data_IF_243277331801
#
_entry.id   IF_243277331801
#
_cell.length_a   1.000
_cell.length_b   1.000
_cell.length_c   1.000
_cell.angle_alpha   90.00
_cell.angle_beta   90.00
_cell.angle_gamma   90.00
#
_symmetry.space_group_name_H-M   'P 1'
#
loop_
_entity.id
_entity.type
_entity.pdbx_description
1 polymer ?
#
# COMPACT_ATOMS: atom_id res chain seq x y z
N UNK A 1 -20.06 -25.49 12.38
CA UNK A 1 -19.52 -27.01 11.95
C UNK A 1 -18.28 -26.77 10.84
N UNK A 2 -16.96 -26.70 10.61
CA UNK A 2 -16.46 -26.80 9.32
C UNK A 2 -16.83 -27.91 8.11
N UNK A 3 -17.35 -26.97 7.18
CA UNK A 3 -17.65 -28.06 6.39
C UNK A 3 -16.72 -29.62 6.12
N UNK A 4 -17.30 -30.61 5.65
CA UNK A 4 -16.54 -31.76 5.90
C UNK A 4 -15.52 -31.83 4.92
N UNK A 5 -15.22 -31.09 3.83
CA UNK A 5 -14.35 -31.40 2.17
C UNK A 5 -12.88 -30.39 3.06
N UNK A 6 -13.40 -29.03 4.28
CA UNK A 6 -12.37 -28.80 4.35
C UNK A 6 -11.36 -29.74 5.95
N UNK A 7 -12.34 -30.20 6.45
CA UNK A 7 -11.78 -30.97 7.71
C UNK A 7 -10.85 -32.12 7.14
N UNK A 8 -11.49 -32.51 5.57
CA UNK A 8 -10.84 -33.43 4.81
C UNK A 8 -9.30 -33.31 4.63
N UNK A 9 -9.46 -31.90 3.88
CA UNK A 9 -7.71 -31.52 2.91
C UNK A 9 -6.86 -31.10 4.12
N UNK A 10 -7.15 -30.74 5.48
CA UNK A 10 -6.20 -30.07 6.47
C UNK A 10 -6.00 -31.81 6.67
N UNK A 11 -6.40 -32.77 7.45
CA UNK A 11 -5.62 -33.88 7.61
C UNK A 11 -5.04 -34.47 6.70
N UNK A 12 -5.37 -34.28 5.80
CA UNK A 12 -4.42 -35.17 3.89
C UNK A 12 -3.25 -34.26 4.23
N UNK A 13 -2.99 -33.10 4.28
CA UNK A 13 -1.92 -32.36 4.15
C UNK A 13 -0.86 -32.74 5.25
N UNK A 14 -1.47 -33.16 6.76
CA UNK A 14 -0.94 -33.05 7.92
C UNK A 14 -0.29 -34.40 7.91
N UNK A 15 -0.82 -35.67 7.12
CA UNK A 15 -0.83 -36.96 7.22
C UNK A 15 0.27 -37.04 6.19
N UNK A 16 0.91 -36.47 5.13
CA UNK A 16 1.67 -36.25 4.43
C UNK A 16 2.78 -36.11 4.65
N UNK A 17 3.07 -35.16 6.37
CA UNK A 17 4.10 -34.20 6.92
C UNK A 17 4.40 -35.33 8.33
N UNK A 18 3.52 -36.76 8.27
CA UNK A 18 3.88 -37.74 9.72
C UNK A 18 5.56 -38.51 9.31
N UNK A 19 6.04 -38.54 10.18
CA UNK A 19 7.37 -38.93 10.18
C UNK A 19 7.29 -40.43 9.74
N UNK A 20 6.26 -41.50 10.05
CA UNK A 20 5.77 -42.25 10.73
C UNK A 20 5.50 -43.12 9.09
N UNK A 21 6.23 -43.06 7.80
CA UNK A 21 5.49 -43.59 6.40
C UNK A 21 4.17 -44.84 6.43
N UNK A 22 4.50 -45.53 7.34
CA UNK A 22 3.48 -46.60 7.16
C UNK A 22 2.02 -46.25 7.71
N UNK A 23 2.07 -45.66 8.49
CA UNK A 23 0.47 -44.88 9.29
C UNK A 23 0.66 -44.19 8.79
N UNK A 24 0.89 -43.09 7.77
CA UNK A 24 0.57 -42.36 6.05
C UNK A 24 -0.21 -43.00 4.73
N UNK A 25 0.62 -44.08 5.20
CA UNK A 25 0.10 -45.22 3.74
C UNK A 25 -1.42 -45.64 4.35
N UNK A 26 -1.16 -45.93 5.59
CA UNK A 26 -2.81 -46.35 5.82
C UNK A 26 -3.71 -45.41 6.32
N UNK A 27 -3.13 -44.01 6.56
CA UNK A 27 -4.19 -43.25 6.25
C UNK A 27 -4.59 -43.08 4.65
N UNK A 28 -3.71 -42.81 4.05
CA UNK A 28 -4.53 -42.56 2.41
C UNK A 28 -5.28 -43.43 1.67
N UNK A 29 -5.17 -45.01 2.23
CA UNK A 29 -6.00 -46.27 1.92
C UNK A 29 -7.40 -46.04 2.41
N UNK A 30 -7.61 -45.13 3.61
CA UNK A 30 -9.32 -45.34 4.24
C UNK A 30 -9.75 -44.44 2.77
N UNK A 31 -11.45 -44.82 3.40
CA UNK A 31 -12.30 -44.20 2.50
C UNK A 31 -12.43 -42.89 2.45
N UNK A 32 -12.89 -42.21 1.95
CA UNK A 32 -13.73 -40.45 2.77
C UNK A 32 -14.20 -40.63 3.76
N UNK A 33 -15.49 -41.48 3.36
CA UNK A 33 -16.38 -41.69 5.02
C UNK A 33 -15.58 -42.02 5.88
N UNK A 34 -14.46 -43.04 5.97
CA UNK A 34 -13.86 -43.65 7.00
C UNK A 34 -13.22 -42.35 7.68
N UNK A 35 -12.39 -41.15 6.93
CA UNK A 35 -11.52 -40.47 7.08
C UNK A 35 -11.93 -39.24 7.92
N UNK A 36 -13.37 -39.10 7.01
CA UNK A 36 -14.51 -38.16 7.84
C UNK A 36 -14.62 -38.26 9.34
N UNK A 37 -15.11 -39.98 9.36
CA UNK A 37 -15.67 -40.69 10.76
C UNK A 37 -14.14 -40.48 11.86
N UNK A 38 -13.21 -40.68 11.54
CA UNK A 38 -11.72 -40.37 12.45
C UNK A 38 -11.69 -39.33 12.43
N UNK A 39 -12.20 -38.12 11.91
CA UNK A 39 -11.76 -36.84 11.89
C UNK A 39 -12.77 -36.39 13.11
N UNK A 40 -13.76 -36.75 12.61
CA UNK A 40 -14.89 -36.43 13.53
C UNK A 40 -14.74 -37.11 15.08
N UNK A 41 -14.41 -38.31 15.22
CA UNK A 41 -14.04 -39.32 15.87
C UNK A 41 -13.08 -38.21 17.20
N UNK A 42 -12.09 -37.91 16.74
CA UNK A 42 -10.53 -37.17 17.08
C UNK A 42 -10.78 -35.91 17.61
N UNK A 43 -12.29 -35.32 17.27
CA UNK A 43 -12.59 -33.92 17.74
C UNK A 43 -13.74 -34.26 18.70
N UNK A 44 -14.31 -35.54 18.62
CA UNK A 44 -15.48 -36.24 19.76
C UNK A 44 -14.28 -36.37 20.95
N UNK A 45 -13.54 -37.22 20.51
CA UNK A 45 -13.03 -38.14 21.89
C UNK A 45 -11.93 -37.48 22.58
N UNK A 46 -10.99 -36.65 22.22
CA UNK A 46 -10.75 -35.30 22.94
C UNK A 46 -11.75 -34.88 23.03
N UNK A 47 -12.39 -34.87 24.31
CA UNK A 47 -13.13 -34.02 25.62
C UNK A 47 -12.67 -32.84 25.61
N UNK A 48 -12.98 -31.65 24.02
CA UNK A 48 -11.87 -30.47 23.86
C UNK A 48 -13.12 -29.71 24.25
N UNK A 49 -13.87 -29.54 25.23
CA UNK A 49 -15.35 -28.99 25.11
C UNK A 49 -14.76 -27.37 25.16
N UNK A 50 -13.26 -27.29 25.09
CA UNK A 50 -13.21 -25.49 25.03
C UNK A 50 -11.80 -25.28 24.29
N UNK A 51 -12.27 -24.40 23.83
CA UNK A 51 -11.15 -23.79 22.44
C UNK A 51 -9.99 -24.06 22.89
N UNK A 52 -9.54 -23.10 24.12
CA UNK A 52 -8.11 -23.42 24.89
C UNK A 52 -7.51 -24.48 24.68
N UNK A 53 -8.06 -25.53 24.58
CA UNK A 53 -7.74 -26.94 24.25
C UNK A 53 -6.97 -27.47 23.15
N UNK A 54 -7.87 -26.98 22.18
CA UNK A 54 -7.91 -27.09 20.50
C UNK A 54 -5.96 -27.06 20.27
N UNK A 55 -5.17 -27.69 19.76
CA UNK A 55 -3.70 -27.90 19.21
C UNK A 55 -4.02 -26.96 18.37
N UNK A 56 -2.80 -25.77 18.30
CA UNK A 56 -2.57 -24.85 17.18
C UNK A 56 -2.95 -25.06 15.80
N UNK A 57 -2.80 -26.00 16.01
CA UNK A 57 -2.84 -26.30 13.80
C UNK A 57 -4.54 -26.44 13.60
N UNK A 58 -5.08 -26.77 14.59
CA UNK A 58 -6.29 -27.15 14.38
C UNK A 58 -7.25 -25.63 14.01
N UNK A 59 -6.87 -25.10 15.52
CA UNK A 59 -6.76 -23.40 15.68
C UNK A 59 -6.94 -22.82 14.17
N UNK A 60 -5.61 -22.99 13.74
CA UNK A 60 -5.34 -22.09 12.37
C UNK A 60 -6.15 -22.43 11.18
N UNK A 61 -6.19 -23.69 10.99
CA UNK A 61 -7.94 -23.86 10.24
C UNK A 61 -9.01 -22.89 10.34
N UNK A 62 -9.45 -23.07 11.36
CA UNK A 62 -10.66 -22.24 11.72
C UNK A 62 -10.41 -20.55 11.83
N UNK A 63 -9.59 -20.44 11.98
CA UNK A 63 -8.92 -19.00 11.83
C UNK A 63 -8.86 -18.59 10.42
N UNK A 64 -8.65 -19.42 9.62
CA UNK A 64 -8.09 -19.48 8.23
C UNK A 64 -9.97 -19.27 7.27
N UNK A 65 -10.76 -19.74 8.01
CA UNK A 65 -12.22 -19.43 7.50
C UNK A 65 -13.32 -18.42 8.00
N UNK A 66 -12.58 -17.87 9.08
CA UNK A 66 -12.82 -16.43 9.62
C UNK A 66 -12.45 -15.40 8.48
N UNK A 67 -13.83 -14.60 8.48
CA UNK A 67 -13.21 -13.14 7.88
C UNK A 67 -12.80 -12.24 8.41
N UNK A 68 -12.22 -11.41 7.76
CA UNK A 68 -10.75 -9.94 8.71
C UNK A 68 -11.55 -9.74 9.83
N UNK A 69 -12.81 -9.49 9.58
CA UNK A 69 -13.47 -9.03 11.36
C UNK A 69 -13.39 -10.09 12.52
N UNK A 70 -13.84 -10.87 11.70
CA UNK A 70 -13.47 -12.32 12.58
C UNK A 70 -12.68 -12.79 13.45
N UNK A 71 -11.22 -12.39 12.54
CA UNK A 71 -10.34 -12.59 12.82
C UNK A 71 -9.59 -11.72 14.08
N UNK A 72 -10.22 -10.43 13.48
CA UNK A 72 -9.59 -9.20 14.59
C UNK A 72 -10.21 -9.65 16.21
N UNK A 73 -11.61 -9.70 15.53
CA UNK A 73 -12.33 -10.37 17.35
C UNK A 73 -11.38 -11.25 17.87
N UNK A 74 -11.05 -12.30 17.26
CA UNK A 74 -10.38 -13.64 17.96
C UNK A 74 -9.64 -13.13 18.18
N UNK A 75 -8.54 -12.34 17.49
CA UNK A 75 -6.97 -11.54 17.88
C UNK A 75 -7.20 -10.86 19.63
N UNK A 76 -8.32 -10.38 19.84
CA UNK A 76 -8.67 -9.40 20.88
C UNK A 76 -8.35 -10.41 22.01
N UNK A 77 -9.18 -11.91 22.11
CA UNK A 77 -9.56 -12.53 23.30
C UNK A 77 -8.28 -13.09 23.92
N UNK A 78 -7.43 -13.73 23.68
CA UNK A 78 -5.90 -14.65 24.15
C UNK A 78 -4.84 -13.91 23.54
N UNK A 79 -3.64 -14.06 24.55
CA UNK A 79 -2.23 -13.71 23.35
C UNK A 79 -1.82 -14.93 22.55
N UNK A 80 -2.25 -16.27 22.80
CA UNK A 80 -2.37 -17.34 22.10
C UNK A 80 -3.08 -17.16 20.63
N UNK A 81 -3.87 -16.97 20.78
CA UNK A 81 -4.99 -16.75 19.91
C UNK A 81 -4.99 -15.12 18.69
N UNK A 82 -3.87 -14.49 19.38
CA UNK A 82 -3.26 -13.49 18.78
C UNK A 82 -1.90 -13.57 18.31
N UNK A 83 -1.62 -14.44 18.51
CA UNK A 83 -0.17 -14.94 17.95
C UNK A 83 -0.62 -15.94 16.70
N UNK A 84 -1.34 -16.76 16.83
CA UNK A 84 -2.29 -16.97 15.23
C UNK A 84 -2.73 -16.57 14.73
N UNK A 85 -3.29 -15.84 14.71
CA UNK A 85 -4.12 -15.04 13.89
C UNK A 85 -2.69 -13.86 12.90
N UNK A 86 -1.79 -13.59 14.16
CA UNK A 86 -0.67 -12.66 13.24
C UNK A 86 -0.29 -13.69 12.31
N UNK A 87 0.07 -14.92 12.64
CA UNK A 87 1.19 -15.93 12.05
C UNK A 87 0.39 -16.60 10.35
N UNK A 88 -1.17 -15.83 10.03
CA UNK A 88 -1.37 -15.43 8.90
C UNK A 88 -1.71 -14.40 8.29
N UNK A 89 -0.99 -14.69 7.13
CA UNK A 89 -0.92 -13.31 5.99
C UNK A 89 -2.37 -13.15 5.59
N UNK A 90 -2.69 -11.53 5.31
CA UNK A 90 -3.56 -11.65 4.49
C UNK A 90 -3.62 -10.59 3.18
N UNK A 91 -4.42 -10.61 2.39
CA UNK A 91 -3.91 -10.04 0.98
C UNK A 91 -5.08 -9.04 1.52
N UNK A 92 -5.23 -7.64 0.90
CA UNK A 92 -5.67 -6.23 0.90
C UNK A 92 -5.72 -5.90 -0.65
N UNK A 93 -7.14 -5.87 -0.83
CA UNK A 93 -7.14 -4.86 -2.30
C UNK A 93 -6.85 -3.89 -1.63
N UNK A 94 -6.90 -3.07 -0.66
CA UNK A 94 -6.76 -1.42 -0.70
C UNK A 94 -6.34 -1.26 1.00
N UNK A 95 -5.18 -0.62 1.53
CA UNK A 95 -5.52 -0.23 2.67
C UNK A 95 -5.71 1.42 2.39
N UNK A 96 -6.24 2.28 3.01
CA UNK A 96 -6.27 3.77 3.25
C UNK A 96 -6.02 4.32 4.26
N UNK A 97 -5.41 5.04 4.68
CA UNK A 97 -5.58 6.59 6.07
C UNK A 97 -5.96 7.68 4.71
N UNK A 98 -7.09 8.18 5.10
CA UNK A 98 -7.47 9.08 4.66
C UNK A 98 -8.18 10.70 5.70
N UNK A 99 -7.87 11.86 5.21
CA UNK A 99 -8.01 12.99 6.23
C UNK A 99 -10.21 13.21 5.88
N UNK A 100 -10.51 13.17 6.76
CA UNK A 100 -12.28 13.40 6.28
C UNK A 100 -12.07 14.81 6.00
N UNK A 101 -12.77 15.25 4.51
CA UNK A 101 -12.73 16.38 3.90
C UNK A 101 -13.53 17.52 4.68
N UNK A 102 -14.43 16.83 6.07
CA UNK A 102 -15.19 17.50 6.73
C UNK A 102 -14.93 17.68 7.79
N UNK A 103 -13.76 17.31 8.61
CA UNK A 103 -13.11 17.78 9.92
C UNK A 103 -11.62 17.41 9.97
N UNK A 104 -11.27 17.98 11.39
CA UNK A 104 -9.84 18.20 11.39
C UNK A 104 -9.09 16.34 11.48
N UNK A 105 -10.00 15.37 11.18
CA UNK A 105 -9.61 13.76 11.64
C UNK A 105 -9.64 13.31 10.45
N UNK A 106 -8.80 11.93 10.31
CA UNK A 106 -9.11 10.65 9.61
C UNK A 106 -9.79 9.80 9.21
N UNK A 107 -10.29 8.35 8.46
CA UNK A 107 -10.18 7.23 8.30
C UNK A 107 -9.20 6.53 8.15
N UNK A 108 -9.37 5.17 8.97
CA UNK A 108 -8.68 3.93 7.74
C UNK A 108 -9.84 3.33 7.73
N UNK A 109 -9.06 2.83 6.30
CA UNK A 109 -10.03 1.56 5.54
C UNK A 109 -9.44 0.29 5.15
N UNK A 110 -9.55 -0.62 5.45
CA UNK A 110 -9.09 -1.50 4.92
C UNK A 110 -10.18 -2.65 4.63
N UNK A 111 -9.67 -3.00 3.19
CA UNK A 111 -10.56 -3.96 2.30
C UNK A 111 -9.48 -5.16 2.04
N UNK A 112 -9.55 -6.27 2.67
CA UNK A 112 -9.11 -7.65 2.20
C UNK A 112 -9.66 -7.85 1.33
N UNK A 113 -8.74 -8.92 0.44
CA UNK A 113 -9.00 -9.36 -0.90
C UNK A 113 -9.93 -10.35 -1.08
N UNK A 114 -11.28 -10.54 -1.86
CA UNK A 114 -11.63 -11.82 -1.43
C UNK A 114 -10.92 -12.87 -1.36
N UNK A 115 -11.67 -14.16 -0.65
CA UNK A 115 -11.03 -15.30 -0.65
C UNK A 115 -11.76 -16.25 -0.87
N UNK A 116 -12.18 -16.86 -2.36
CA UNK A 116 -12.71 -17.73 -3.01
C UNK A 116 -14.67 -17.33 -3.37
N UNK A 117 -15.34 -17.86 -2.76
CA UNK A 117 -16.88 -17.57 -2.50
C UNK A 117 -16.94 -16.58 -1.91
N UNK A 118 -16.15 -16.41 -0.34
CA UNK A 118 -16.32 -15.45 0.53
C UNK A 118 -16.34 -13.99 -0.08
N UNK A 119 -17.17 -13.34 0.40
CA UNK A 119 -16.88 -11.42 0.58
C UNK A 119 -16.38 -10.92 1.71
N UNK A 120 -15.14 -10.83 1.45
CA UNK A 120 -14.58 -10.38 3.09
C UNK A 120 -15.12 -9.12 3.15
N UNK A 121 -15.53 -8.90 4.28
CA UNK A 121 -16.37 -7.39 4.59
C UNK A 121 -14.87 -6.56 4.92
N UNK A 122 -14.89 -5.46 4.60
CA UNK A 122 -13.89 -4.00 4.78
C UNK A 122 -14.43 -3.65 6.15
N UNK A 123 -13.36 -3.18 6.47
CA UNK A 123 -13.04 -2.64 8.13
C UNK A 123 -12.31 -0.98 7.74
N UNK A 124 -13.68 -0.23 8.36
CA UNK A 124 -13.27 1.54 8.18
C UNK A 124 -13.42 1.66 10.17
N UNK A 125 -12.73 2.66 10.33
CA UNK A 125 -12.42 3.40 11.63
C UNK A 125 -11.93 4.54 11.52
N UNK A 126 -13.11 5.67 11.91
CA UNK A 126 -13.53 7.13 11.94
C UNK A 126 -12.56 7.41 12.92
N UNK A 127 -11.37 8.60 12.48
CA UNK A 127 -10.94 9.14 13.62
C UNK A 127 -11.68 10.08 13.74
N UNK A 128 -11.48 10.34 14.83
CA UNK A 128 -12.62 11.99 16.09
C UNK A 128 -11.81 12.29 17.26
N UNK A 129 -10.21 12.08 17.25
CA UNK A 129 -9.83 12.15 18.42
C UNK A 129 -8.71 12.21 18.56
N UNK A 130 -7.68 12.43 19.43
CA UNK A 130 -6.04 11.99 19.32
C UNK A 130 -6.43 10.28 19.85
N UNK A 131 -6.40 10.06 20.35
CA UNK A 131 -6.88 8.09 20.84
C UNK A 131 -7.47 7.74 20.11
N UNK A 132 -8.18 7.84 19.56
CA UNK A 132 -8.49 7.11 17.90
C UNK A 132 -7.55 7.17 16.96
N UNK A 133 -6.77 8.32 17.03
CA UNK A 133 -5.59 8.47 15.95
C UNK A 133 -4.41 7.32 15.71
N UNK A 134 -4.12 7.37 17.55
CA UNK A 134 -2.55 6.28 18.20
C UNK A 134 -3.36 4.77 17.45
N UNK A 135 -5.31 4.69 17.89
CA UNK A 135 -5.20 3.22 17.49
C UNK A 135 -5.20 3.16 16.27
N UNK A 136 -5.78 4.00 15.49
CA UNK A 136 -5.69 3.55 13.97
C UNK A 136 -4.06 3.36 13.25
N UNK A 137 -3.64 4.30 14.00
CA UNK A 137 -1.52 4.26 13.84
C UNK A 137 -1.26 2.78 13.42
N UNK A 138 -1.47 2.08 14.36
CA UNK A 138 -1.44 0.78 15.40
C UNK A 138 -2.10 -0.21 14.63
N UNK A 139 -2.98 0.42 14.31
CA UNK A 139 -4.16 -0.77 12.98
C UNK A 139 -3.45 -0.93 11.79
N UNK A 140 -2.74 0.41 11.48
CA UNK A 140 -2.18 0.62 9.84
C UNK A 140 -1.39 -0.23 10.04
N UNK A 141 -0.32 -0.12 11.57
CA UNK A 141 1.10 -1.00 11.70
C UNK A 141 0.46 -2.68 11.65
N UNK A 142 -0.13 -3.29 12.40
CA UNK A 142 -0.85 -3.77 11.92
C UNK A 142 -0.77 -4.75 10.67
N UNK A 143 -2.05 -4.04 9.95
CA UNK A 143 -1.77 -4.19 8.28
C UNK A 143 -0.72 -4.36 7.48
N UNK A 144 0.03 -3.23 7.98
CA UNK A 144 1.66 -3.37 6.97
C UNK A 144 2.83 -4.57 7.44
N UNK A 145 2.36 -5.31 8.59
CA UNK A 145 3.25 -6.43 9.30
C UNK A 145 2.20 -8.00 8.84
N UNK A 146 1.21 -7.90 8.53
CA UNK A 146 0.55 -9.14 8.16
C UNK A 146 0.15 -8.73 7.19
N UNK A 147 -0.27 -8.03 6.45
CA UNK A 147 -0.65 -7.50 4.76
C UNK A 147 0.36 -8.23 3.73
N UNK A 148 -0.07 -8.36 2.86
CA UNK A 148 0.63 -8.39 1.05
C UNK A 148 -0.75 -7.56 0.66
N UNK A 149 -0.45 -5.89 0.72
CA UNK A 149 -1.47 -4.88 0.40
C UNK A 149 -1.12 -4.56 -1.67
N UNK A 150 -2.09 -4.55 -2.29
CA UNK A 150 -2.39 -4.51 -3.71
C UNK A 150 -2.17 -2.99 -3.74
N UNK A 151 -2.85 -1.89 -2.96
CA UNK A 151 -2.99 -0.40 -3.04
C UNK A 151 -3.07 0.42 -1.52
N UNK A 152 -1.65 0.96 -0.92
CA UNK A 152 -1.62 1.59 0.06
C UNK A 152 -1.50 2.96 -0.30
N UNK A 153 -2.84 3.60 0.47
CA UNK A 153 -3.07 5.16 -0.20
C UNK A 153 -2.73 5.89 1.35
N UNK A 154 -2.18 6.77 2.08
CA UNK A 154 -1.56 7.85 3.04
C UNK A 154 -1.84 9.28 3.00
N UNK A 155 -2.92 9.96 3.02
CA UNK A 155 -2.67 11.29 3.50
C UNK A 155 -3.03 11.94 4.14
N UNK A 156 -2.16 11.93 4.90
CA UNK A 156 -2.03 12.70 6.04
C UNK A 156 -2.84 14.19 6.49
N UNK A 157 -3.64 13.83 7.72
CA UNK A 157 -4.32 15.60 7.94
C UNK A 157 -3.19 15.86 9.19
N UNK A 158 -2.70 17.32 8.96
CA UNK A 158 -2.62 18.14 10.23
C UNK A 158 -2.38 18.01 11.63
N UNK A 159 -1.58 17.13 12.25
CA UNK A 159 -0.77 16.76 13.65
C UNK A 159 0.91 16.57 13.43
N UNK A 160 1.40 17.90 13.27
CA UNK A 160 3.59 17.75 13.36
C UNK A 160 4.04 16.88 14.27
N UNK A 161 3.50 16.98 15.28
CA UNK A 161 4.53 16.57 16.97
C UNK A 161 4.28 15.02 16.96
N UNK A 162 3.18 14.28 16.95
CA UNK A 162 2.60 13.32 17.05
C UNK A 162 3.58 11.93 15.75
N UNK A 163 3.61 12.57 14.69
CA UNK A 163 3.82 11.45 13.98
C UNK A 163 4.91 10.70 14.03
N UNK A 164 5.97 11.63 14.80
CA UNK A 164 7.05 10.88 14.90
C UNK A 164 7.57 9.86 15.50
N UNK A 165 6.45 9.47 17.02
CA UNK A 165 6.66 8.48 17.13
C UNK A 165 5.36 7.32 16.86
N UNK A 166 4.55 7.89 15.86
CA UNK A 166 4.05 7.04 14.58
C UNK A 166 4.79 6.60 14.00
N UNK A 167 5.70 7.03 13.62
CA UNK A 167 7.29 6.37 12.60
C UNK A 167 8.04 5.36 13.31
N UNK A 168 7.70 5.49 14.59
CA UNK A 168 8.75 4.20 15.16
C UNK A 168 7.47 2.82 15.55
N UNK A 169 6.08 3.27 15.72
CA UNK A 169 5.52 1.94 15.44
C UNK A 169 5.26 1.36 14.02
N UNK A 170 5.16 1.97 13.16
CA UNK A 170 5.32 1.86 11.78
C UNK A 170 6.74 1.01 10.99
N UNK A 171 7.81 1.48 11.99
CA UNK A 171 9.22 0.88 11.43
C UNK A 171 9.03 -0.57 11.95
N UNK A 172 8.89 -0.70 13.27
CA UNK A 172 8.63 -2.54 13.83
C UNK A 172 7.43 -3.36 12.85
N UNK A 173 6.48 -2.68 12.15
CA UNK A 173 6.12 -3.74 11.11
C UNK A 173 6.60 -3.71 9.61
N UNK A 174 8.01 -3.32 9.58
CA UNK A 174 8.66 -3.69 8.46
C UNK A 174 8.81 -5.08 8.00
N UNK A 175 9.20 -5.82 7.17
CA UNK A 175 9.25 -5.19 5.70
C UNK A 175 7.56 -4.35 5.76
N UNK A 176 7.35 -3.69 4.68
CA UNK A 176 5.91 -3.45 4.10
C UNK A 176 6.18 -4.02 2.24
N UNK A 177 5.03 -5.16 2.44
CA UNK A 177 4.83 -5.72 0.95
C UNK A 177 3.28 -4.85 0.43
N UNK A 178 4.04 -3.76 -0.27
CA UNK A 178 3.05 -2.72 -1.39
C UNK A 178 3.25 -3.07 -2.85
N UNK A 179 2.51 -3.63 -3.48
CA UNK A 179 2.74 -3.05 -4.96
C UNK A 179 2.02 -1.78 -5.62
N UNK A 180 1.11 -1.17 -4.65
CA UNK A 180 1.38 0.29 -5.47
C UNK A 180 0.62 1.16 -4.03
N UNK A 181 1.75 2.23 -4.01
CA UNK A 181 2.08 2.94 -2.71
C UNK A 181 1.67 4.15 -3.43
N UNK A 182 0.42 5.36 -2.60
CA UNK A 182 0.29 6.80 -2.78
C UNK A 182 0.37 7.09 -1.89
N UNK A 183 1.09 8.33 -1.90
CA UNK A 183 1.56 9.09 -0.75
C UNK A 183 0.96 10.93 -0.54
N UNK A 184 0.13 11.16 -0.41
CA UNK A 184 -0.05 12.37 -0.30
C UNK A 184 -0.06 13.11 0.96
N UNK A 185 0.28 14.94 0.94
CA UNK A 185 0.50 15.62 2.18
C UNK A 185 1.40 14.68 3.36
N UNK A 186 2.52 14.23 3.53
CA UNK A 186 2.90 13.61 4.11
C UNK A 186 4.29 14.38 4.61
N UNK A 187 4.85 14.18 5.79
CA UNK A 187 6.19 14.70 6.34
C UNK A 187 7.55 13.46 4.74
N UNK A 188 8.70 14.33 4.97
CA UNK A 188 9.23 13.58 4.23
C UNK A 188 10.21 12.89 4.91
N UNK A 189 10.38 12.80 5.97
CA UNK A 189 10.81 11.27 7.09
C UNK A 189 9.71 10.57 6.88
N UNK A 190 8.63 10.86 7.04
CA UNK A 190 7.37 9.45 7.11
C UNK A 190 7.49 9.33 5.76
N UNK A 191 7.98 9.66 4.49
CA UNK A 191 7.87 9.49 3.23
C UNK A 191 9.54 8.67 3.18
N UNK A 192 10.47 8.41 3.90
CA UNK A 192 11.39 8.35 3.74
C UNK A 192 11.55 6.54 4.03
N UNK A 193 10.86 6.54 5.15
CA UNK A 193 10.66 5.60 6.28
C UNK A 193 9.52 4.37 5.48
N UNK A 194 8.90 5.06 4.40
CA UNK A 194 7.78 3.91 3.55
C UNK A 194 9.26 3.62 2.66
N UNK A 195 10.34 4.35 2.02
CA UNK A 195 11.03 4.13 1.13
C UNK A 195 11.76 3.16 1.62
N UNK A 196 12.62 3.55 2.71
CA UNK A 196 13.32 2.29 3.15
C UNK A 196 12.99 0.99 3.88
N UNK A 197 11.59 1.08 4.29
CA UNK A 197 11.15 -0.55 4.60
C UNK A 197 9.77 -1.31 3.59
N UNK A 198 9.64 -0.79 1.98
CA UNK A 198 9.19 -1.60 0.99
C UNK A 198 10.18 -2.51 0.70
N UNK A 199 9.50 -3.94 0.28
CA UNK A 199 9.87 -4.65 -0.24
C UNK A 199 10.35 -4.97 -1.36
N UNK A 200 11.11 -5.29 -2.41
CA UNK A 200 10.74 -5.75 -3.70
C UNK A 200 9.36 -6.00 -4.30
N UNK A 201 9.39 -5.32 -5.88
CA UNK A 201 8.13 -5.68 -6.03
C UNK A 201 7.21 -4.84 -6.22
N UNK A 202 7.01 -3.53 -5.93
CA UNK A 202 6.61 -2.26 -5.86
C UNK A 202 6.31 -2.32 -7.29
N UNK A 203 5.10 -1.87 -8.17
CA UNK A 203 5.01 -1.29 -9.24
C UNK A 203 4.33 -0.05 -9.73
N UNK A 204 3.68 0.89 -8.37
CA UNK A 204 3.35 1.96 -8.14
C UNK A 204 4.02 2.88 -7.10
N UNK A 205 4.92 3.89 -7.39
CA UNK A 205 5.55 4.98 -6.29
C UNK A 205 4.35 6.39 -6.88
N UNK A 206 3.90 6.94 -6.14
CA UNK A 206 2.79 7.80 -6.39
C UNK A 206 2.99 8.62 -5.40
N UNK A 207 3.64 10.04 -5.39
CA UNK A 207 4.29 11.19 -4.32
C UNK A 207 3.21 12.17 -4.63
N UNK A 208 3.08 13.30 -3.70
CA UNK A 208 2.71 14.96 -3.97
C UNK A 208 4.15 16.09 -3.77
N UNK A 209 3.87 16.47 -4.60
CA UNK A 209 5.28 17.80 -5.11
C UNK A 209 5.16 19.24 -4.64
N UNK A 210 3.82 19.05 -4.27
CA UNK A 210 3.09 20.28 -4.65
C UNK A 210 3.27 21.53 -3.15
N UNK A 211 4.10 22.60 -3.64
CA UNK A 211 5.00 23.41 -2.99
C UNK A 211 6.00 23.33 -2.53
N UNK A 212 6.49 22.07 -2.75
CA UNK A 212 7.96 21.50 -2.19
C UNK A 212 8.98 21.91 -3.32
N UNK A 213 10.22 22.91 -2.90
CA UNK A 213 10.97 23.56 -3.68
C UNK A 213 12.64 22.93 -3.23
N UNK A 214 12.45 22.03 -1.80
CA UNK A 214 13.38 21.23 -1.55
C UNK A 214 13.08 19.69 -1.18
N UNK A 215 11.85 18.85 -2.57
CA UNK A 215 11.36 18.01 -2.74
C UNK A 215 13.19 16.51 -2.84
N UNK A 216 12.59 15.47 -1.80
CA UNK A 216 14.69 15.39 -1.28
C UNK A 216 14.35 13.97 -2.87
N UNK A 217 14.60 14.45 -4.26
CA UNK A 217 14.96 13.24 -5.29
C UNK A 217 15.91 12.59 -5.06
N UNK A 218 16.75 13.29 -4.93
CA UNK A 218 18.50 12.62 -4.72
C UNK A 218 18.65 11.55 -3.36
N UNK A 219 17.72 11.73 -2.66
CA UNK A 219 17.96 11.01 -1.65
C UNK A 219 16.77 9.28 -1.84
N UNK A 220 15.27 10.08 -2.85
CA UNK A 220 15.03 8.74 -3.41
C UNK A 220 15.81 7.89 -4.45
N UNK A 221 16.58 8.23 -5.08
CA UNK A 221 17.37 7.45 -5.81
C UNK A 221 18.38 6.83 -5.18
N UNK A 222 18.37 6.87 -3.52
CA UNK A 222 19.27 6.15 -3.23
C UNK A 222 18.34 4.61 -2.59
N UNK A 223 17.13 4.82 -2.52
CA UNK A 223 16.21 3.50 -2.38
C UNK A 223 16.27 2.43 -3.81
N UNK A 224 16.62 1.41 -3.79
CA UNK A 224 16.30 0.77 -5.44
C UNK A 224 15.32 0.34 -5.71
N UNK A 225 14.10 -0.01 -4.73
CA UNK A 225 12.55 0.23 -4.68
C UNK A 225 12.31 1.19 -5.09
N UNK A 226 12.88 2.34 -5.42
CA UNK A 226 12.32 3.35 -6.08
C UNK A 226 12.25 3.91 -7.89
N UNK A 227 13.88 3.20 -7.81
CA UNK A 227 13.94 3.62 -9.48
C UNK A 227 14.00 2.57 -10.49
N UNK A 228 13.41 1.02 -9.27
CA UNK A 228 13.06 -0.32 -9.93
C UNK A 228 11.73 -0.08 -10.10
N UNK A 229 10.88 0.47 -9.81
CA UNK A 229 9.49 0.01 -9.59
C UNK A 229 9.15 0.43 -11.35
N UNK A 230 8.28 -0.01 -11.63
CA UNK A 230 7.49 0.33 -13.13
C UNK A 230 6.76 1.48 -13.24
N UNK A 231 6.38 2.17 -12.50
CA UNK A 231 5.91 3.65 -12.72
C UNK A 231 6.16 4.41 -11.30
N UNK A 232 6.62 5.42 -11.58
CA UNK A 232 6.77 6.90 -10.32
C UNK A 232 6.08 7.82 -11.21
N UNK A 233 5.01 7.92 -9.96
CA UNK A 233 4.22 9.58 -10.20
C UNK A 233 4.42 10.74 -9.47
N UNK A 234 5.18 12.05 -10.09
CA UNK A 234 4.75 12.54 -8.70
C UNK A 234 4.21 13.90 -9.12
N UNK A 235 3.20 14.08 -8.32
CA UNK A 235 2.22 15.62 -8.99
C UNK A 235 3.05 16.86 -8.41
N UNK A 236 2.61 17.71 -9.22
CA UNK A 236 3.32 19.37 -9.28
C UNK A 236 4.83 19.11 -8.33
N UNK A 237 5.82 18.24 -9.74
CA UNK A 237 7.33 18.20 -9.71
C UNK A 237 7.82 20.04 -9.95
N UNK A 238 8.85 19.87 -9.09
CA UNK A 238 9.53 21.48 -9.62
C UNK A 238 11.14 21.28 -9.54
N UNK A 239 11.16 20.07 -9.72
CA UNK A 239 13.10 19.89 -9.98
C UNK A 239 13.44 19.53 -11.43
N UNK A 240 14.08 20.31 -12.27
CA UNK A 240 13.84 20.53 -13.46
C UNK A 240 14.78 19.27 -13.94
N UNK A 241 16.04 18.73 -12.95
CA UNK A 241 17.19 17.63 -13.41
C UNK A 241 16.45 16.72 -13.03
N UNK A 242 15.26 16.10 -12.39
CA UNK A 242 14.83 14.82 -11.75
C UNK A 242 14.85 13.75 -13.09
N UNK A 243 14.54 14.15 -14.07
CA UNK A 243 14.24 13.10 -15.13
C UNK A 243 15.65 12.65 -15.72
N UNK A 244 16.58 13.75 -15.89
CA UNK A 244 17.54 13.86 -16.00
C UNK A 244 18.68 12.25 -15.17
N UNK A 245 18.49 13.03 -14.16
CA UNK A 245 19.11 11.63 -12.72
C UNK A 245 18.58 10.32 -12.64
N UNK A 246 17.09 10.67 -12.59
CA UNK A 246 16.20 9.33 -13.07
C UNK A 246 17.06 7.91 -14.08
N UNK A 247 17.07 8.78 -15.41
CA UNK A 247 17.83 8.01 -16.92
C UNK A 247 19.32 7.70 -16.69
N UNK A 248 19.67 8.77 -16.01
CA UNK A 248 21.49 8.39 -15.48
C UNK A 248 21.03 6.44 -14.59
N UNK A 249 20.12 6.85 -13.98
CA UNK A 249 19.68 5.24 -13.02
C UNK A 249 19.79 4.33 -13.92
N UNK A 250 18.63 4.75 -14.63
CA UNK A 250 18.53 3.54 -15.64
C UNK A 250 19.29 3.31 -16.85
N UNK A 251 19.93 4.12 -17.34
CA UNK A 251 20.92 3.63 -17.98
C UNK A 251 22.07 2.97 -17.56
N UNK A 252 22.39 2.74 -15.91
CA UNK A 252 23.63 2.14 -15.18
C UNK A 252 22.79 1.03 -14.84
N UNK A 253 21.43 0.60 -14.63
CA UNK A 253 21.38 -0.59 -13.95
C UNK A 253 20.40 -1.90 -15.25
N UNK A 254 20.33 -0.91 -16.38
CA UNK A 254 19.80 -1.57 -17.38
C UNK A 254 18.23 -1.48 -17.58
N UNK A 255 17.69 -0.73 -16.98
CA UNK A 255 16.15 -0.87 -16.12
C UNK A 255 15.28 -1.89 -17.96
N UNK A 256 14.46 -1.74 -17.12
CA UNK A 256 12.95 -2.52 -18.06
C UNK A 256 12.30 -1.88 -18.98
N UNK A 257 12.06 -2.35 -19.99
CA UNK A 257 11.50 -1.47 -21.35
C UNK A 257 9.85 -1.64 -20.75
N UNK A 258 9.48 -0.14 -20.29
CA UNK A 258 8.21 0.26 -19.49
C UNK A 258 8.29 1.17 -18.49
N UNK A 259 9.38 0.73 -18.18
CA UNK A 259 9.81 1.56 -16.68
C UNK A 259 9.48 3.00 -17.02
N UNK A 260 8.43 3.81 -16.28
CA UNK A 260 8.27 5.28 -16.71
C UNK A 260 8.43 6.40 -15.35
N UNK A 261 8.55 7.20 -15.41
CA UNK A 261 8.53 8.63 -14.94
C UNK A 261 6.64 9.45 -15.20
N UNK A 262 6.36 9.56 -14.64
CA UNK A 262 4.96 10.82 -14.92
C UNK A 262 5.02 11.67 -13.91
N UNK A 263 5.38 13.12 -13.98
CA UNK A 263 4.59 14.22 -13.75
C UNK A 263 4.07 15.21 -14.04
N UNK A 264 3.39 15.87 -13.16
CA UNK A 264 2.30 16.92 -13.25
C UNK A 264 3.58 18.68 -12.99
N UNK A 265 3.79 18.95 -13.92
CA UNK A 265 5.12 20.27 -13.86
C UNK A 265 4.01 21.76 -13.01
N UNK A 266 4.86 21.77 -11.82
CA UNK A 266 4.71 23.33 -11.41
C UNK A 266 5.14 24.55 -11.89
N UNK A 267 6.25 24.24 -12.89
CA UNK A 267 7.21 25.13 -13.45
C UNK A 267 7.19 24.64 -15.33
N UNK A 268 7.75 25.87 -16.08
CA UNK A 268 7.47 25.58 -17.44
C UNK A 268 8.71 24.38 -18.60
N UNK A 269 7.95 23.58 -18.99
CA UNK A 269 8.35 22.46 -19.81
C UNK A 269 9.73 22.46 -20.45
N UNK A 270 10.00 23.51 -21.13
CA UNK A 270 11.38 24.28 -21.87
C UNK A 270 12.58 23.91 -20.90
N UNK A 271 12.13 24.20 -19.66
CA UNK A 271 13.32 24.14 -18.62
C UNK A 271 13.98 22.61 -18.97
N UNK A 272 12.82 21.88 -18.52
CA UNK A 272 13.19 20.23 -18.17
C UNK A 272 13.78 19.88 -19.32
N UNK A 273 13.27 20.02 -20.54
CA UNK A 273 14.00 19.55 -21.77
C UNK A 273 15.30 20.21 -22.24
N UNK A 274 15.85 21.49 -21.83
CA UNK A 274 16.81 21.61 -22.31
C UNK A 274 18.16 21.12 -21.18
N UNK A 275 17.66 20.65 -19.53
CA UNK A 275 18.49 19.90 -18.68
C UNK A 275 18.83 18.73 -19.14
N UNK A 276 17.62 18.29 -20.03
CA UNK A 276 17.75 16.90 -20.34
C UNK A 276 19.19 16.83 -21.21
N UNK A 277 18.59 17.54 -23.02
CA UNK A 277 19.48 17.39 -23.53
C UNK A 277 20.78 17.85 -23.81
N UNK A 278 20.91 18.57 -22.52
CA UNK A 278 22.30 19.17 -21.90
C UNK A 278 23.00 18.03 -21.64
N UNK A 279 22.14 17.68 -20.39
CA UNK A 279 22.93 16.57 -19.95
C UNK A 279 23.07 14.93 -21.13
N UNK A 280 22.63 14.84 -21.86
CA UNK A 280 22.64 13.69 -22.82
C UNK A 280 22.95 14.05 -24.30
N UNK A 281 24.00 15.18 -24.54
CA UNK A 281 24.23 15.62 -25.95
C UNK A 281 24.97 15.07 -26.74
N UNK A 282 25.33 13.87 -25.80
CA UNK A 282 26.37 12.49 -26.64
C UNK A 282 25.77 11.86 -26.80
N UNK A 283 24.13 11.60 -26.65
CA UNK A 283 23.31 10.48 -26.52
C UNK A 283 22.05 10.56 -27.31
N UNK A 284 21.86 11.75 -27.93
CA UNK A 284 20.45 12.36 -28.59
C UNK A 284 20.72 11.29 -30.23
N UNK A 285 19.55 10.63 -29.84
CA UNK A 285 18.92 9.96 -31.49
C UNK A 285 18.35 11.12 -31.94
N UNK A 286 16.79 11.67 -31.35
CA UNK A 286 16.17 12.90 -31.85
C UNK A 286 16.24 13.87 -30.98
N UNK A 287 15.38 15.00 -31.53
CA UNK A 287 14.82 15.84 -30.29
C UNK A 287 13.86 17.29 -31.10
N UNK A 288 12.78 17.67 -30.43
CA UNK A 288 11.90 18.90 -30.70
C UNK A 288 11.63 19.32 -29.73
N UNK A 289 11.12 20.59 -29.79
CA UNK A 289 10.29 21.31 -28.59
C UNK A 289 9.75 20.88 -27.54
N UNK A 290 9.25 19.49 -27.86
CA UNK A 290 8.47 18.85 -27.07
C UNK A 290 8.80 17.32 -26.30
N UNK A 291 10.23 16.59 -27.15
CA UNK A 291 10.20 15.63 -26.50
C UNK A 291 11.46 15.45 -27.10
N UNK A 292 12.31 14.86 -26.36
CA UNK A 292 13.96 13.91 -26.52
C UNK A 292 13.81 12.66 -26.30
N UNK A 293 14.50 11.98 -27.59
CA UNK A 293 14.74 10.48 -27.36
C UNK A 293 16.37 10.04 -27.54
N UNK A 294 17.00 9.66 -26.55
CA UNK A 294 18.29 8.79 -26.15
C UNK A 294 18.75 7.59 -26.36
N UNK A 295 19.73 7.15 -27.18
CA UNK A 295 20.62 5.91 -26.84
C UNK A 295 21.05 5.50 -25.08
N UNK A 296 20.74 4.43 -24.95
CA UNK A 296 21.01 3.67 -23.39
C UNK A 296 22.16 2.72 -24.02
N UNK A 297 23.16 2.25 -22.91
CA UNK A 297 24.04 1.26 -23.15
C UNK A 297 23.63 0.09 -23.94
N UNK A 298 22.28 -0.35 -23.80
CA UNK A 298 21.69 -1.39 -24.70
C UNK A 298 21.09 -0.48 -25.24
N UNK A 299 21.88 -1.44 -27.07
CA UNK A 299 20.86 -1.13 -28.12
C UNK A 299 19.62 -1.20 -28.46
N UNK A 300 19.12 -2.61 -27.50
CA UNK A 300 18.10 -2.51 -28.19
C UNK A 300 16.87 -1.49 -27.34
N UNK A 301 17.50 -0.52 -26.18
CA UNK A 301 16.59 0.05 -25.51
C UNK A 301 17.27 1.79 -25.82
N UNK A 302 15.97 2.48 -25.94
CA UNK A 302 15.95 4.13 -25.84
C UNK A 302 15.33 4.54 -24.14
N UNK A 303 15.52 6.00 -24.05
CA UNK A 303 15.19 6.55 -23.48
C UNK A 303 13.81 7.57 -24.17
N UNK A 304 12.61 8.02 -24.24
CA UNK A 304 12.05 8.84 -24.29
C UNK A 304 11.97 9.86 -23.19
N UNK A 305 11.80 11.05 -23.13
CA UNK A 305 11.10 12.08 -22.64
C UNK A 305 10.09 12.80 -23.63
N UNK A 306 9.06 13.25 -23.46
CA UNK A 306 7.88 13.82 -23.85
C UNK A 306 7.20 15.11 -22.94
N UNK A 307 6.70 15.84 -23.50
CA UNK A 307 5.80 17.25 -22.86
C UNK A 307 4.73 16.94 -23.23
N UNK A 308 3.26 17.01 -23.04
CA UNK A 308 1.75 17.94 -23.58
C UNK A 308 1.31 18.17 -22.72
N UNK A 309 0.58 19.66 -23.04
CA UNK A 309 -0.31 19.92 -22.13
C UNK A 309 -1.59 19.39 -22.56
N UNK A 310 -2.52 19.16 -21.10
CA UNK A 310 -3.83 18.50 -21.39
C UNK A 310 -4.86 19.90 -20.64
N UNK A 311 -5.73 20.42 -21.78
CA UNK A 311 -6.67 21.53 -21.38
C UNK A 311 -7.84 21.42 -20.40
N UNK A 312 -7.76 21.55 -19.51
CA UNK A 312 -8.91 21.42 -18.45
C UNK A 312 -9.89 22.64 -18.75
N UNK A 313 -10.96 23.30 -19.45
CA UNK A 313 -11.62 24.28 -19.33
C UNK A 313 -10.64 25.48 -19.88
N UNK A 314 -10.38 26.68 -19.31
CA UNK A 314 -9.29 27.28 -19.76
C UNK A 314 -7.97 27.79 -19.64
N UNK A 315 -7.74 26.28 -18.33
CA UNK A 315 -6.20 26.16 -18.21
C UNK A 315 -5.86 25.03 -18.67
N UNK A 316 -4.54 25.06 -18.82
CA UNK A 316 -3.50 24.24 -19.43
C UNK A 316 -2.91 23.33 -18.55
N UNK A 317 -2.92 22.17 -18.43
CA UNK A 317 -1.83 21.93 -17.39
C UNK A 317 -0.60 21.16 -17.74
N UNK A 318 0.70 21.49 -17.75
CA UNK A 318 1.75 20.65 -18.31
C UNK A 318 1.90 19.78 -17.57
N UNK A 319 2.32 18.58 -18.55
CA UNK A 319 3.03 17.09 -18.36
C UNK A 319 4.30 16.58 -18.46
N UNK A 320 4.91 15.63 -17.97
CA UNK A 320 6.10 15.06 -18.52
C UNK A 320 6.13 13.81 -18.30
N UNK A 321 6.42 13.20 -19.07
CA UNK A 321 6.56 11.33 -19.37
C UNK A 321 8.21 11.25 -19.49
N UNK A 322 8.87 10.47 -18.77
CA UNK A 322 10.22 10.10 -19.01
C UNK A 322 10.19 8.57 -19.37
N UNK A 323 10.39 7.64 -19.91
CA UNK A 323 10.21 6.59 -20.26
C UNK A 323 10.97 5.51 -20.72
N UNK A 324 11.60 4.01 -20.64
CA UNK A 324 12.36 3.54 -21.61
C UNK A 324 11.34 2.48 -22.14
N UNK A 325 12.15 2.61 -23.20
CA UNK A 325 11.21 2.35 -24.90
C UNK A 325 12.12 1.61 -25.84
N UNK A 326 11.15 0.48 -26.51
CA UNK A 326 11.96 -0.47 -27.57
C UNK A 326 13.13 0.66 -28.69
N UNK A 327 14.29 0.35 -28.88
CA UNK A 327 14.99 1.11 -29.96
C UNK A 327 14.45 0.98 -31.29
N UNK A 328 13.67 0.18 -31.51
CA UNK A 328 13.30 -0.25 -32.79
C UNK A 328 11.98 0.47 -32.75
N UNK A 329 10.90 1.25 -31.50
CA UNK A 329 9.34 1.66 -31.65
C UNK A 329 9.66 2.88 -32.50
N UNK A 330 8.83 2.97 -33.23
CA UNK A 330 8.39 3.90 -34.42
C UNK A 330 7.50 5.05 -33.57
N UNK A 331 7.84 6.32 -33.93
CA UNK A 331 6.85 7.55 -33.56
C UNK A 331 5.73 7.68 -33.43
N UNK A 332 4.92 6.67 -34.18
CA UNK A 332 3.35 6.53 -34.19
C UNK A 332 2.81 5.47 -33.31
N UNK A 333 3.85 5.01 -33.13
CA UNK A 333 3.22 3.85 -31.43
C UNK A 333 3.49 4.44 -30.41
N UNK A 334 4.04 5.57 -30.13
CA UNK A 334 4.37 6.00 -28.75
C UNK A 334 3.21 5.66 -28.08
N UNK A 335 3.28 5.60 -26.96
CA UNK A 335 2.00 5.36 -26.11
C UNK A 335 1.55 6.59 -25.92
N UNK A 336 0.17 6.92 -26.01
CA UNK A 336 -0.30 8.04 -26.39
C UNK A 336 -1.25 8.30 -24.52
N UNK A 337 -1.27 7.51 -23.95
CA UNK A 337 -1.98 6.59 -22.66
C UNK A 337 -1.93 7.61 -21.97
N UNK A 338 -3.10 8.39 -22.00
CA UNK A 338 -4.06 9.94 -21.21
C UNK A 338 -4.56 9.13 -20.03
N UNK A 339 -4.23 8.51 -19.40
CA UNK A 339 -4.84 7.72 -18.04
C UNK A 339 -4.19 8.44 -17.01
N UNK A 340 -3.78 9.45 -16.78
CA UNK A 340 -3.23 10.43 -15.72
C UNK A 340 -4.49 10.65 -14.51
N UNK A 341 -5.67 10.90 -15.57
CA UNK A 341 -6.81 11.09 -14.44
C UNK A 341 -7.08 10.23 -13.72
N UNK A 342 -7.03 8.71 -13.93
CA UNK A 342 -7.34 7.66 -12.68
C UNK A 342 -6.27 7.87 -11.64
N UNK A 343 -6.81 8.20 -10.68
CA UNK A 343 -6.54 8.74 -9.34
C UNK A 343 -6.06 10.06 -9.18
N UNK A 344 -5.73 10.77 -10.36
CA UNK A 344 -5.56 12.02 -9.90
C UNK A 344 -6.78 12.86 -9.33
N UNK A 345 -7.09 13.10 -8.36
CA UNK A 345 -8.44 14.17 -7.85
C UNK A 345 -7.70 15.44 -8.40
N UNK A 346 -8.69 16.12 -9.27
CA UNK A 346 -8.28 17.11 -9.60
C UNK A 346 -8.90 17.93 -8.42
N UNK A 347 -7.98 18.90 -7.69
CA UNK A 347 -7.78 19.69 -6.24
C UNK A 347 -8.55 21.05 -6.78
N UNK A 348 -9.72 21.16 -5.88
CA UNK A 348 -10.22 23.21 -6.11
C UNK A 348 -9.22 23.83 -5.60
N UNK A 349 -8.64 24.76 -6.56
CA UNK A 349 -8.07 25.26 -6.13
C UNK A 349 -8.18 26.55 -5.02
N UNK A 350 -8.61 26.02 -4.18
CA UNK A 350 -9.00 26.89 -2.47
C UNK A 350 -8.14 26.23 -1.40
N UNK A 351 -6.86 26.47 -1.33
CA UNK A 351 -5.86 26.59 -0.01
C UNK A 351 -4.53 27.43 -0.23
N UNK A 352 -4.67 28.81 -1.03
CA UNK A 352 -3.29 29.39 -0.57
C UNK A 352 -3.16 29.49 0.88
N UNK A 353 -2.29 28.75 1.14
CA UNK A 353 -1.22 27.91 2.13
C UNK A 353 -0.45 26.79 2.29
N UNK A 354 0.69 26.69 0.58
CA UNK A 354 1.05 25.57 0.62
C UNK A 354 2.10 25.97 1.96
N UNK A 355 2.07 24.37 3.05
CA UNK A 355 3.13 24.57 3.73
C UNK A 355 4.57 23.66 3.37
N UNK A 356 5.39 25.14 2.66
CA UNK A 356 6.83 24.08 2.83
C UNK A 356 7.43 23.33 3.51
N UNK A 357 7.98 22.44 3.48
CA UNK A 357 8.23 21.58 4.53
C UNK A 357 9.14 21.94 5.72
N UNK A 358 8.96 22.84 5.69
CA UNK A 358 9.17 23.54 7.45
C UNK A 358 8.21 23.79 8.41
N UNK A 359 8.34 23.44 9.37
CA UNK A 359 7.96 23.19 10.53
C UNK A 359 6.91 24.06 10.81
N UNK A 360 5.79 23.88 10.92
CA UNK A 360 4.14 24.74 11.41
C UNK A 360 4.45 25.47 12.90
N UNK A 361 4.36 26.72 12.89
CA UNK A 361 4.48 27.43 14.84
C UNK A 361 3.51 26.39 15.31
N UNK A 362 3.95 25.67 16.66
CA UNK A 362 2.72 25.14 17.50
C UNK A 362 1.69 25.90 17.99
N UNK A 363 0.49 25.10 17.67
CA UNK A 363 -0.93 25.46 17.93
C UNK A 363 -0.76 26.29 19.48
N UNK A 364 -1.42 27.08 19.59
CA UNK A 364 -1.66 27.56 21.17
C UNK A 364 -2.54 26.90 21.92
N UNK A 365 -3.52 25.83 21.35
CA UNK A 365 -4.28 25.06 22.55
C UNK A 365 -3.37 23.69 22.80
N UNK A 366 -2.36 23.01 23.22
CA UNK A 366 -1.76 21.72 23.35
C UNK A 366 -1.05 21.87 24.24
N UNK A 367 -1.90 21.92 25.31
CA UNK A 367 -1.10 21.96 26.89
C UNK A 367 -1.73 20.56 27.37
N UNK A 368 -1.83 19.72 27.16
CA UNK A 368 -2.08 18.14 27.82
C UNK A 368 -0.85 17.08 27.57
N UNK A 369 -0.16 16.41 28.80
CA UNK A 369 0.98 15.30 28.52
C UNK A 369 0.13 14.27 28.28
N UNK A 370 1.06 13.52 27.23
CA UNK A 370 0.61 11.97 26.55
C UNK A 370 0.71 10.54 28.17
N UNK A 371 -0.09 10.19 28.59
CA UNK A 371 0.29 8.82 29.29
C UNK A 371 1.17 7.74 28.52
N UNK A 372 2.04 7.25 29.21
CA UNK A 372 2.57 5.78 28.12
C UNK A 372 1.42 5.15 28.43
N UNK A 373 0.70 4.82 27.61
CA UNK A 373 -0.46 4.13 27.57
C UNK A 373 0.59 2.55 26.59
N UNK A 374 0.07 1.41 27.11
CA UNK A 374 0.87 0.52 26.52
C UNK A 374 -0.05 -0.21 25.31
N UNK A 375 1.00 -0.89 24.52
CA UNK A 375 -0.18 -1.45 22.94
C UNK A 375 -1.15 -2.27 23.19
N UNK A 376 -1.49 -3.19 24.72
CA UNK A 376 -2.35 -3.75 25.20
C UNK A 376 -3.39 -2.77 26.20
N UNK A 377 -2.94 -1.59 26.66
CA UNK A 377 -4.01 -0.46 26.63
C UNK A 377 -4.78 0.10 26.08
N UNK A 378 -4.30 0.37 25.11
CA UNK A 378 -5.05 0.78 23.37
C UNK A 378 -5.88 -0.67 23.43
N UNK A 379 -5.78 -1.48 22.59
CA UNK A 379 -6.04 -2.94 23.05
C UNK A 379 -7.87 -2.62 23.62
N UNK A 380 -7.14 -2.59 25.13
CA UNK A 380 -8.77 -2.75 25.27
C UNK A 380 -9.57 -2.06 25.14
N UNK A 381 -9.07 -0.90 24.77
CA UNK A 381 -9.99 0.22 24.40
C UNK A 381 -10.88 -0.12 22.85
N UNK A 382 -10.11 -0.97 21.75
CA UNK A 382 -10.93 -1.36 20.24
C UNK A 382 -11.83 -2.43 21.02
N UNK A 383 -12.25 -2.74 22.16
CA UNK A 383 -13.10 -3.85 22.99
C UNK A 383 -14.66 -2.97 22.84
N UNK A 384 -14.64 -1.41 22.98
CA UNK A 384 -15.48 -1.11 23.18
C UNK A 384 -15.84 -0.21 21.97
N UNK A 385 -15.20 -0.43 20.68
CA UNK A 385 -15.54 0.40 19.81
C UNK A 385 -16.11 -0.49 18.85
N UNK A 386 -17.11 0.12 18.70
CA UNK A 386 -18.21 -0.35 17.37
C UNK A 386 -17.78 -0.72 16.11
N UNK A 387 -17.23 -2.19 15.88
CA UNK A 387 -16.84 -2.21 14.09
C UNK A 387 -17.99 -2.01 13.62
N UNK A 388 -18.26 -0.84 12.77
CA UNK A 388 -19.57 -1.09 12.00
C UNK A 388 -18.86 -1.94 10.65
N UNK A 389 -19.47 -2.81 10.17
CA UNK A 389 -19.26 -4.19 8.98
C UNK A 389 -20.70 -3.17 7.94
N UNK A 390 -20.17 -2.49 7.06
CA UNK A 390 -20.97 -2.44 5.67
C UNK A 390 -21.24 -3.30 4.64
N UNK A 391 -22.58 -3.43 4.46
CA UNK A 391 -22.84 -4.32 3.25
C UNK A 391 -23.84 -3.13 2.53
N UNK A 392 -23.32 -3.31 1.46
CA UNK A 392 -24.24 -2.24 0.43
C UNK A 392 -25.90 -2.75 0.36
N UNK A 393 -26.14 -1.27 1.30
CA UNK A 393 -27.35 -1.09 1.44
C UNK A 393 -27.99 -0.62 0.26
N UNK A 394 -27.77 -0.64 -1.40
CA UNK A 394 -28.78 0.07 -2.31
C UNK A 394 -30.38 -0.13 -1.69
N UNK A 395 -30.76 0.02 -0.95
CA UNK A 395 -32.11 0.20 -1.11
C UNK A 395 -32.91 1.41 -1.73
N UNK A 396 -33.48 1.11 -3.00
CA UNK A 396 -34.24 2.45 -3.36
C UNK A 396 -35.50 2.84 -2.40
N UNK A 397 -35.47 4.34 -1.93
CA UNK A 397 -36.45 4.52 -1.96
C UNK A 397 -37.28 5.40 -2.91
N UNK A 398 -37.61 4.90 -3.45
CA UNK A 398 -39.38 5.29 -3.96
C UNK A 398 -40.22 5.84 -2.91
N UNK A 399 -40.68 6.84 -3.32
CA UNK A 399 -42.32 7.44 -2.30
C UNK A 399 -42.55 8.48 -1.64
N UNK A 400 -42.86 9.54 -2.23
CA UNK A 400 -43.89 10.78 -2.19
C UNK A 400 -44.11 11.34 -0.98
#
# INVERSE_FOLDING_TARGET
>A
MLPDDVLLRIMEEKVRSWKNRQSAMNWMRLSRAEKLKKIKELLYFKKCKNWCHLPPEIKLEVIKVLDFPGRLKLRMTARNERDLVDSLKINFESVTLTNDRSQRWGVIQMTPSPRGILLESFVSFRIFNNKLYTSAVHFLAYALKIGKIDSLEILEGYSPKRFNDFLKVLEKSAPFNVKNLKIKNLKKDAVMLFMKNLTPGVETIRLDGEGCESFPFDEFLTFPVFYNCETIKIESLAIFDAPSKLAKKWIDNDAEIGTKLQCGLSARSDVYLLYFVEEFSDRIVYQNENEARIWTNNDSKHILLRFFIQYEGLSGDEYLTCSIIPSDLEKSEYDLNTDWTVGMEAYDHFGMYGTSWSEPEPDPLELFPVSEDTLDDIEERFRDMGLSSGKDTSEDEDND
#
